data_IF_335930823810
#
_entry.id   IF_335930823810
#
_cell.length_a   1.000
_cell.length_b   1.000
_cell.length_c   1.000
_cell.angle_alpha   90.00
_cell.angle_beta   90.00
_cell.angle_gamma   90.00
#
_symmetry.space_group_name_H-M   'P 1'
#
loop_
_entity.id
_entity.type
_entity.pdbx_description
1 polymer ?
#
# COMPACT_ATOMS: atom_id res chain seq x y z
N UNK A 1 -9.13 0.82 -8.58
CA UNK A 1 -9.41 0.89 -6.44
C UNK A 1 -10.65 0.43 -6.64
N UNK A 2 -10.42 -0.26 -5.18
CA UNK A 2 -11.63 -0.11 -4.23
C UNK A 2 -11.81 1.07 -2.99
N UNK A 3 -12.16 2.19 -3.34
CA UNK A 3 -11.94 3.43 -2.22
C UNK A 3 -12.68 2.76 -0.85
N UNK A 4 -12.02 2.96 0.46
CA UNK A 4 -13.44 2.58 1.25
C UNK A 4 -12.17 2.94 2.81
N UNK A 5 -12.96 2.42 3.85
CA UNK A 5 -12.57 2.67 4.88
C UNK A 5 -11.95 1.74 5.86
N UNK A 6 -12.16 2.16 7.35
CA UNK A 6 -11.70 1.23 8.08
C UNK A 6 -13.29 1.68 9.26
N UNK A 7 -14.19 0.36 9.46
CA UNK A 7 -14.93 0.42 9.69
C UNK A 7 -15.41 -0.20 11.16
N UNK A 8 -16.05 0.29 12.19
CA UNK A 8 -16.35 -0.82 13.23
C UNK A 8 -17.33 -2.20 13.09
N UNK A 9 -16.98 -3.45 13.45
CA UNK A 9 -17.18 -4.41 13.31
C UNK A 9 -18.62 -4.89 14.51
N UNK A 10 -18.68 -3.55 15.29
CA UNK A 10 -19.73 -3.74 16.45
C UNK A 10 -21.16 -3.97 16.15
N UNK A 11 -21.77 -4.93 16.82
CA UNK A 11 -22.98 -5.65 16.15
C UNK A 11 -23.33 -6.36 15.27
N UNK A 12 -21.68 -6.66 14.93
CA UNK A 12 -21.63 -7.98 13.65
C UNK A 12 -21.41 -7.40 12.55
N UNK A 13 -20.96 -8.69 11.87
CA UNK A 13 -20.17 -8.82 10.53
C UNK A 13 -21.05 -7.93 9.55
N UNK A 14 -22.48 -8.13 9.42
CA UNK A 14 -23.95 -7.31 8.52
C UNK A 14 -23.45 -6.01 8.86
N UNK A 15 -23.62 -5.97 10.05
CA UNK A 15 -23.50 -4.13 10.24
C UNK A 15 -22.15 -3.41 9.95
N UNK A 16 -21.04 -4.11 10.00
CA UNK A 16 -19.68 -3.47 9.09
C UNK A 16 -20.19 -3.45 7.39
N UNK A 17 -20.79 -4.17 7.03
CA UNK A 17 -21.18 -4.24 5.59
C UNK A 17 -22.03 -3.44 5.20
N UNK A 18 -22.92 -3.08 6.21
CA UNK A 18 -23.92 -1.77 5.92
C UNK A 18 -23.04 -0.47 6.02
N UNK A 19 -22.62 -0.06 7.33
CA UNK A 19 -21.69 0.84 7.59
C UNK A 19 -20.78 1.22 6.19
N UNK A 20 -20.19 -0.21 5.70
CA UNK A 20 -19.76 0.76 4.34
C UNK A 20 -20.14 0.89 3.42
N UNK A 21 -21.78 0.44 3.63
CA UNK A 21 -22.30 0.87 2.42
C UNK A 21 -22.76 2.10 2.32
N UNK A 22 -23.43 2.75 3.86
CA UNK A 22 -23.75 3.83 4.17
C UNK A 22 -22.62 5.32 4.10
N UNK A 23 -21.31 4.52 4.17
CA UNK A 23 -20.13 5.53 3.39
C UNK A 23 -19.28 5.78 2.37
N UNK A 24 -20.49 4.65 1.53
CA UNK A 24 -20.25 4.89 -0.35
C UNK A 24 -18.76 4.08 -0.43
N UNK A 25 -18.29 3.29 0.03
CA UNK A 25 -17.22 2.42 0.25
C UNK A 25 -17.54 1.19 -0.77
N UNK A 26 -16.14 1.14 -1.66
CA UNK A 26 -16.23 0.20 -2.66
C UNK A 26 -15.23 -0.95 -1.46
N UNK A 27 -14.67 -0.92 -0.50
CA UNK A 27 -13.91 -1.71 0.20
C UNK A 27 -14.26 -1.08 1.88
N UNK A 28 -13.90 -2.16 2.09
CA UNK A 28 -13.89 -1.96 3.59
C UNK A 28 -12.39 -2.28 4.81
N UNK A 29 -12.09 -2.27 5.59
CA UNK A 29 -11.19 -2.71 6.34
C UNK A 29 -12.05 -2.59 8.25
N UNK A 30 -12.12 -3.97 8.57
CA UNK A 30 -11.88 -3.60 10.26
C UNK A 30 -11.23 -4.56 11.12
N UNK A 31 -11.24 -4.54 12.03
CA UNK A 31 -10.46 -5.48 13.28
C UNK A 31 -11.59 -6.72 13.61
N UNK A 32 -11.14 -7.90 13.12
CA UNK A 32 -11.73 -9.10 13.75
C UNK A 32 -11.96 -9.67 15.24
N UNK A 33 -11.38 -8.75 15.96
CA UNK A 33 -11.67 -8.96 17.51
C UNK A 33 -11.22 -7.13 17.95
N UNK A 34 -11.72 -7.15 19.66
CA UNK A 34 -11.37 -5.46 20.09
C UNK A 34 -9.66 -5.20 20.17
N UNK A 35 -9.27 -4.23 19.53
CA UNK A 35 -8.17 -4.00 18.88
C UNK A 35 -7.10 -3.90 20.16
N UNK A 36 -7.75 -3.71 21.61
CA UNK A 36 -6.80 -3.97 22.79
C UNK A 36 -7.34 -4.74 22.97
N UNK A 37 -7.82 -6.36 23.00
CA UNK A 37 -7.99 -7.27 23.73
C UNK A 37 -7.36 -8.46 23.23
N UNK A 38 -6.23 -9.47 24.31
CA UNK A 38 -6.49 -10.82 23.25
C UNK A 38 -7.41 -11.58 23.31
N UNK A 39 -8.70 -11.35 23.43
CA UNK A 39 -10.00 -12.09 23.38
C UNK A 39 -10.25 -12.19 21.96
N UNK A 40 -10.20 -13.59 21.86
CA UNK A 40 -10.40 -14.04 20.26
C UNK A 40 -12.10 -13.88 19.58
N UNK A 41 -12.37 -13.41 19.19
CA UNK A 41 -13.60 -13.30 18.22
C UNK A 41 -13.78 -14.40 17.08
N UNK A 42 -15.47 -14.58 17.54
CA UNK A 42 -15.45 -16.06 16.22
C UNK A 42 -17.31 -15.40 16.05
N UNK A 43 -17.42 -15.90 14.90
CA UNK A 43 -18.44 -15.44 14.42
C UNK A 43 -19.08 -16.70 13.86
N UNK A 44 -21.16 -16.33 13.64
CA UNK A 44 -21.34 -17.75 13.52
C UNK A 44 -21.75 -17.80 12.17
N UNK A 45 -21.71 -19.06 11.86
CA UNK A 45 -22.29 -19.89 10.13
C UNK A 45 -22.85 -18.90 9.35
N UNK A 46 -24.21 -19.02 10.17
CA UNK A 46 -25.28 -18.02 9.24
C UNK A 46 -24.31 -16.71 8.78
N UNK A 47 -24.01 -16.10 10.18
CA UNK A 47 -23.28 -14.65 10.14
C UNK A 47 -22.75 -14.50 8.79
N UNK A 48 -21.51 -15.47 8.87
CA UNK A 48 -20.67 -15.54 8.14
C UNK A 48 -21.45 -15.73 6.66
N UNK A 49 -22.43 -16.65 6.24
CA UNK A 49 -23.03 -17.30 5.13
C UNK A 49 -23.13 -15.79 4.46
N UNK A 50 -24.29 -14.60 5.44
CA UNK A 50 -25.10 -13.74 4.81
C UNK A 50 -24.13 -12.66 5.03
N UNK A 51 -22.92 -12.39 5.46
CA UNK A 51 -22.23 -11.57 5.05
C UNK A 51 -21.17 -11.95 3.40
N UNK A 52 -20.76 -12.96 3.03
CA UNK A 52 -20.04 -13.08 1.76
C UNK A 52 -21.47 -13.30 1.19
N UNK A 53 -22.76 -13.39 0.86
CA UNK A 53 -23.60 -13.05 0.20
C UNK A 53 -23.74 -11.78 0.28
N UNK A 54 -24.02 -11.08 0.54
CA UNK A 54 -23.61 -9.09 0.59
C UNK A 54 -22.63 -9.01 -0.05
N UNK A 55 -21.30 -9.35 0.25
CA UNK A 55 -20.21 -8.75 -0.62
C UNK A 55 -20.17 -9.16 -2.17
N UNK A 56 -20.92 -10.29 -2.36
CA UNK A 56 -20.89 -11.25 -3.54
C UNK A 56 -21.48 -10.11 -4.38
N UNK A 57 -22.89 -9.47 -3.54
CA UNK A 57 -24.24 -9.37 -4.37
C UNK A 57 -24.17 -7.47 -4.46
N UNK A 58 -23.29 -6.97 -3.33
CA UNK A 58 -23.35 -6.25 -2.92
C UNK A 58 -22.64 -4.61 -3.32
N UNK A 59 -22.24 -3.46 -3.15
CA UNK A 59 -21.89 -2.59 -3.82
C UNK A 59 -19.98 -2.53 -2.51
N UNK A 60 -20.27 -3.00 -2.19
CA UNK A 60 -19.17 -2.99 -1.06
C UNK A 60 -18.36 -4.39 -1.63
N UNK A 61 -17.55 -4.41 -2.17
CA UNK A 61 -16.71 -5.59 -2.96
C UNK A 61 -15.64 -6.25 -2.40
N UNK A 62 -14.63 -5.31 -1.38
CA UNK A 62 -13.58 -5.80 -0.48
C UNK A 62 -13.42 -5.98 1.09
N UNK A 63 -13.03 -6.92 2.04
CA UNK A 63 -13.17 -6.78 2.61
C UNK A 63 -11.69 -6.91 3.30
N UNK A 64 -10.95 -6.13 3.87
CA UNK A 64 -9.65 -6.42 5.12
C UNK A 64 -9.75 -6.66 6.55
N UNK A 65 -9.12 -7.59 6.79
CA UNK A 65 -8.59 -7.21 8.17
C UNK A 65 -7.83 -6.82 9.00
N UNK A 66 -7.56 -6.24 9.99
CA UNK A 66 -6.35 -5.96 10.09
C UNK A 66 -6.02 -6.44 11.35
N UNK A 67 -5.02 -6.68 12.03
CA UNK A 67 -4.17 -7.31 13.48
C UNK A 67 -4.58 -6.73 13.96
N UNK A 68 -4.80 -6.70 15.11
CA UNK A 68 -4.86 -6.00 16.66
C UNK A 68 -3.38 -5.34 16.73
N UNK A 69 -3.33 -4.07 17.32
CA UNK A 69 -2.50 -3.58 17.68
C UNK A 69 -1.07 -4.28 18.94
N UNK A 70 -2.04 -5.69 19.41
CA UNK A 70 -1.03 -5.90 20.47
C UNK A 70 -0.11 -7.00 19.71
N UNK A 71 -0.09 -7.15 19.02
CA UNK A 71 0.71 -8.59 18.07
C UNK A 71 2.19 -7.47 17.92
N UNK A 72 2.80 -8.66 18.20
CA UNK A 72 4.59 -8.24 18.27
C UNK A 72 4.74 -9.76 18.51
N UNK A 73 5.06 -10.27 16.91
CA UNK A 73 5.94 -11.64 16.77
C UNK A 73 6.88 -11.73 16.87
N UNK A 74 7.84 -10.54 16.72
CA UNK A 74 8.94 -10.48 16.69
C UNK A 74 9.79 -10.26 18.75
N UNK A 75 9.22 -10.11 19.53
CA UNK A 75 8.78 -10.39 20.66
C UNK A 75 9.67 -11.76 21.72
N UNK A 76 10.91 -11.15 22.20
CA UNK A 76 11.41 -12.42 23.14
C UNK A 76 10.52 -12.89 24.02
N UNK A 77 9.77 -12.31 24.86
CA UNK A 77 8.68 -12.58 25.67
C UNK A 77 7.68 -13.51 24.80
N UNK A 78 7.53 -14.89 25.76
CA UNK A 78 7.49 -15.92 25.15
C UNK A 78 5.84 -15.96 24.80
N UNK A 79 5.86 -15.44 25.73
CA UNK A 79 4.32 -15.32 26.56
C UNK A 79 3.45 -14.27 25.54
N UNK A 80 3.88 -13.20 25.37
CA UNK A 80 3.49 -11.70 24.45
C UNK A 80 3.85 -12.34 22.57
N UNK A 81 4.63 -13.25 22.77
CA UNK A 81 4.64 -14.19 21.15
C UNK A 81 3.78 -15.51 21.12
N UNK A 82 3.34 -16.47 22.10
CA UNK A 82 2.45 -16.96 22.11
C UNK A 82 1.08 -16.31 21.46
N UNK A 83 0.69 -15.30 22.34
CA UNK A 83 -0.70 -14.65 22.29
C UNK A 83 -0.26 -13.83 20.59
N UNK A 84 0.59 -13.61 20.23
CA UNK A 84 0.20 -12.84 19.09
C UNK A 84 0.20 -13.65 17.93
N UNK A 85 1.01 -15.23 17.82
CA UNK A 85 0.97 -16.27 16.66
C UNK A 85 -0.48 -16.35 16.79
N UNK A 86 -1.15 -16.54 18.30
CA UNK A 86 -2.42 -17.40 18.42
C UNK A 86 -3.51 -16.39 17.75
N UNK A 87 -3.51 -14.85 17.98
CA UNK A 87 -4.48 -14.06 17.51
C UNK A 87 -4.09 -13.84 15.96
N UNK A 88 -2.70 -13.77 15.55
CA UNK A 88 -2.72 -13.59 13.86
C UNK A 88 -3.44 -15.02 13.14
N UNK A 89 -3.03 -16.08 13.59
CA UNK A 89 -3.82 -17.25 12.93
C UNK A 89 -5.10 -17.60 13.02
N UNK A 90 -5.36 -17.13 14.12
CA UNK A 90 -7.21 -16.78 14.12
C UNK A 90 -7.81 -15.42 13.26
N UNK A 91 -6.83 -14.22 13.30
CA UNK A 91 -6.87 -13.57 12.40
C UNK A 91 -7.06 -14.58 10.65
N UNK A 92 -6.28 -14.83 10.72
CA UNK A 92 -6.37 -15.67 9.02
C UNK A 92 -7.15 -16.54 8.66
N UNK A 93 -7.90 -17.35 9.94
CA UNK A 93 -8.93 -18.28 9.98
C UNK A 93 -10.42 -17.68 9.76
N UNK A 94 -10.24 -16.18 10.18
CA UNK A 94 -11.36 -15.42 10.35
C UNK A 94 -11.68 -15.09 8.89
N UNK A 95 -9.93 -14.46 8.44
CA UNK A 95 -10.18 -13.97 6.91
C UNK A 95 -10.66 -14.98 5.77
N UNK A 96 -10.17 -16.24 6.07
CA UNK A 96 -11.07 -17.61 5.37
C UNK A 96 -12.18 -17.49 5.20
N UNK A 97 -12.79 -17.82 6.63
CA UNK A 97 -14.16 -17.81 6.79
C UNK A 97 -15.10 -16.56 6.13
N UNK A 98 -14.51 -15.51 5.94
CA UNK A 98 -14.86 -14.19 5.64
C UNK A 98 -14.55 -14.34 4.00
N UNK A 99 -14.09 -14.92 3.12
CA UNK A 99 -13.46 -14.63 2.10
C UNK A 99 -12.79 -12.86 1.69
N UNK A 100 -11.97 -12.64 2.98
CA UNK A 100 -10.95 -11.57 3.22
C UNK A 100 -10.12 -11.42 2.23
N UNK A 101 -9.85 -10.27 1.40
CA UNK A 101 -8.64 -9.59 0.49
C UNK A 101 -7.39 -10.15 1.27
N UNK A 102 -7.40 -10.08 2.49
CA UNK A 102 -6.35 -10.44 3.64
C UNK A 102 -6.19 -9.88 4.85
N UNK A 103 -5.24 -10.11 5.74
CA UNK A 103 -5.05 -9.63 6.68
C UNK A 103 -3.85 -8.71 7.15
N UNK A 104 -3.99 -7.48 7.29
CA UNK A 104 -3.04 -6.67 7.20
C UNK A 104 -2.40 -6.70 8.78
N UNK A 105 -1.16 -6.58 8.94
CA UNK A 105 -0.07 -6.73 9.96
C UNK A 105 1.23 -5.83 9.66
N UNK A 106 1.44 -4.72 11.36
CA UNK A 106 2.67 -4.24 11.59
C UNK A 106 3.78 -5.29 12.02
N UNK A 107 4.34 -6.00 11.27
CA UNK A 107 5.72 -7.44 11.59
C UNK A 107 5.92 -6.46 12.74
N UNK A 108 6.11 -5.90 13.66
CA UNK A 108 6.01 -5.98 15.37
C UNK A 108 7.26 -4.93 15.55
N UNK A 109 8.04 -5.10 16.62
CA UNK A 109 8.88 -4.69 17.02
C UNK A 109 9.54 -5.15 17.47
N UNK A 110 11.30 -4.69 17.26
CA UNK A 110 12.40 -5.25 18.19
C UNK A 110 12.91 -4.91 19.73
N UNK A 111 12.37 -3.75 20.11
CA UNK A 111 12.04 -3.53 21.25
C UNK A 111 13.64 -3.79 22.45
N UNK A 112 14.13 -3.13 21.45
CA UNK A 112 15.44 -2.99 22.32
C UNK A 112 16.92 -4.11 21.92
N UNK A 113 16.10 -5.35 20.68
CA UNK A 113 16.66 -6.77 20.22
C UNK A 113 17.39 -6.54 19.04
N UNK A 114 18.38 -7.51 18.80
CA UNK A 114 18.86 -7.23 17.71
C UNK A 114 18.00 -7.15 16.55
N UNK A 115 17.91 -6.15 15.47
CA UNK A 115 17.34 -6.24 14.46
C UNK A 115 17.49 -7.82 13.72
N UNK A 116 18.31 -8.36 13.69
CA UNK A 116 18.63 -9.89 12.93
C UNK A 116 17.69 -10.84 13.22
N UNK A 117 17.70 -10.91 15.02
CA UNK A 117 16.73 -12.33 15.81
C UNK A 117 15.50 -11.67 15.60
N UNK A 118 15.59 -10.41 15.63
CA UNK A 118 13.88 -10.10 15.38
C UNK A 118 12.96 -10.15 14.83
N UNK A 119 13.65 -10.01 13.20
CA UNK A 119 13.74 -10.70 12.13
C UNK A 119 13.52 -12.16 12.00
N UNK A 120 14.34 -12.50 12.28
CA UNK A 120 13.57 -14.08 12.00
C UNK A 120 13.27 -14.66 13.14
N UNK A 121 12.72 -14.30 14.09
CA UNK A 121 11.73 -14.60 14.68
C UNK A 121 10.19 -14.28 13.76
N UNK A 122 10.14 -12.90 13.12
CA UNK A 122 9.26 -12.67 12.23
C UNK A 122 9.05 -13.85 11.20
N UNK A 123 10.30 -14.04 10.99
CA UNK A 123 9.87 -14.98 9.32
C UNK A 123 9.17 -16.37 9.68
N UNK A 124 9.86 -16.91 11.33
CA UNK A 124 8.85 -17.90 11.73
C UNK A 124 8.12 -17.75 11.72
N UNK A 125 7.39 -16.94 12.66
CA UNK A 125 5.83 -16.44 12.83
C UNK A 125 4.68 -16.73 11.74
N UNK A 126 5.50 -16.03 10.40
CA UNK A 126 4.76 -15.95 9.29
C UNK A 126 4.41 -17.10 8.73
N UNK A 127 6.01 -18.47 8.37
CA UNK A 127 5.68 -19.30 8.06
C UNK A 127 4.40 -20.32 9.17
N UNK A 128 4.59 -20.20 9.98
CA UNK A 128 3.53 -20.72 11.27
C UNK A 128 2.17 -20.14 10.73
N UNK A 129 1.98 -18.82 10.90
CA UNK A 129 0.67 -17.93 11.12
C UNK A 129 -0.14 -18.72 9.46
N UNK A 130 0.64 -18.64 8.80
CA UNK A 130 0.11 -19.39 6.89
C UNK A 130 -0.19 -20.48 6.87
N UNK A 131 0.61 -21.31 8.06
CA UNK A 131 -0.03 -22.74 8.28
C UNK A 131 -1.19 -23.45 8.53
N UNK A 132 -1.65 -21.62 9.06
CA UNK A 132 -2.63 -22.68 10.15
C UNK A 132 -4.05 -21.95 9.37
N UNK A 133 -3.73 -21.33 8.11
CA UNK A 133 -4.84 -20.83 7.14
C UNK A 133 -5.15 -21.52 5.82
N UNK A 134 -6.02 -21.66 4.90
CA UNK A 134 -5.95 -22.05 3.86
C UNK A 134 -5.82 -21.23 2.60
N UNK A 135 -6.19 -19.96 2.67
CA UNK A 135 -6.40 -19.08 1.93
C UNK A 135 -6.02 -17.49 1.90
N UNK A 136 -6.02 -17.18 3.20
CA UNK A 136 -6.58 -16.06 3.02
C UNK A 136 -4.88 -15.50 3.15
N UNK A 137 -4.50 -14.11 2.30
CA UNK A 137 -3.23 -13.36 2.51
C UNK A 137 -3.15 -13.01 3.70
N UNK A 138 -1.84 -12.69 4.18
CA UNK A 138 -1.49 -12.31 5.31
C UNK A 138 -0.39 -10.96 4.34
N UNK A 139 -0.95 -9.98 4.73
CA UNK A 139 -0.39 -8.70 4.07
C UNK A 139 0.68 -8.01 5.31
N UNK A 140 1.80 -7.77 5.01
CA UNK A 140 2.61 -7.39 6.12
C UNK A 140 2.73 -5.70 5.28
N UNK A 141 2.68 -4.72 6.51
CA UNK A 141 2.41 -3.26 6.29
C UNK A 141 3.76 -2.68 6.69
N UNK A 142 4.09 -2.09 5.41
CA UNK A 142 5.32 -1.32 5.97
C UNK A 142 4.93 0.18 7.18
N UNK A 143 6.45 0.33 7.99
CA UNK A 143 5.91 0.96 9.06
C UNK A 143 6.49 2.45 9.00
N UNK A 144 5.97 3.26 9.78
CA UNK A 144 7.00 4.16 10.36
C UNK A 144 8.17 4.42 10.79
N UNK A 145 8.76 3.16 11.38
CA UNK A 145 9.92 3.52 12.13
C UNK A 145 10.03 3.33 13.26
N UNK A 146 8.64 3.96 14.05
CA UNK A 146 8.96 4.36 15.43
C UNK A 146 8.94 3.28 16.35
N UNK A 147 9.78 3.65 17.80
CA UNK A 147 10.16 2.41 18.55
C UNK A 147 10.82 1.17 18.13
N UNK A 148 11.44 1.55 16.94
CA UNK A 148 12.19 0.14 16.57
C UNK A 148 10.98 -0.42 15.67
N UNK A 149 10.34 -0.62 15.30
CA UNK A 149 9.16 -1.17 14.91
C UNK A 149 9.97 -1.89 13.44
N UNK A 150 9.22 -2.81 12.62
CA UNK A 150 10.10 -3.70 11.51
C UNK A 150 9.37 -3.38 10.68
N UNK A 151 9.64 -3.72 9.39
CA UNK A 151 8.98 -3.51 8.00
C UNK A 151 9.40 -2.07 7.62
N UNK A 152 10.42 -1.20 8.17
CA UNK A 152 10.61 0.01 7.94
C UNK A 152 10.96 0.67 6.35
N UNK A 153 11.74 -0.57 5.55
CA UNK A 153 12.11 -0.79 4.15
C UNK A 153 11.92 -1.45 3.58
N UNK A 154 11.88 -1.37 2.03
CA UNK A 154 11.61 -2.24 1.39
C UNK A 154 12.24 -4.01 1.15
N UNK A 155 13.81 -3.76 2.11
CA UNK A 155 14.81 -4.70 1.85
C UNK A 155 14.44 -5.36 3.37
N UNK A 156 13.88 -4.87 4.45
CA UNK A 156 13.00 -5.24 5.45
C UNK A 156 11.98 -6.21 4.83
N UNK A 157 11.00 -5.56 4.25
CA UNK A 157 9.85 -6.34 4.02
C UNK A 157 10.39 -7.79 3.08
N UNK A 158 11.40 -7.32 2.00
CA UNK A 158 11.61 -8.53 1.30
C UNK A 158 12.42 -9.83 1.64
N UNK A 159 12.78 -9.02 3.09
CA UNK A 159 13.49 -10.36 4.27
C UNK A 159 12.89 -11.16 4.28
N UNK A 160 11.53 -10.30 5.17
CA UNK A 160 10.76 -11.26 5.68
C UNK A 160 9.80 -11.95 4.40
N UNK A 161 9.58 -11.88 3.63
CA UNK A 161 8.92 -12.40 2.71
C UNK A 161 9.49 -13.67 2.60
N UNK A 162 10.97 -13.46 2.04
CA UNK A 162 12.41 -14.66 1.94
C UNK A 162 11.80 -15.65 3.21
N UNK A 163 11.93 -15.14 4.45
CA UNK A 163 11.88 -16.10 5.77
C UNK A 163 10.77 -16.74 5.79
N UNK A 164 9.61 -15.93 5.28
CA UNK A 164 8.40 -16.71 5.27
C UNK A 164 8.36 -17.60 4.02
N UNK A 165 9.23 -18.27 3.22
CA UNK A 165 9.06 -19.06 2.38
C UNK A 165 8.67 -18.69 1.17
N UNK A 166 8.60 -17.21 0.92
CA UNK A 166 8.09 -16.78 -0.43
C UNK A 166 6.79 -17.33 -0.77
N UNK A 167 5.76 -17.70 -0.05
CA UNK A 167 4.33 -18.36 0.17
C UNK A 167 3.61 -17.05 -0.85
N UNK A 168 2.98 -17.59 -1.96
CA UNK A 168 2.10 -16.76 -2.86
C UNK A 168 0.77 -15.80 -1.91
N UNK A 169 0.32 -16.25 -0.94
CA UNK A 169 -0.28 -15.55 -0.03
C UNK A 169 0.36 -14.84 0.88
N UNK A 170 1.61 -14.39 0.78
CA UNK A 170 2.30 -13.27 1.85
C UNK A 170 2.69 -12.56 0.78
N UNK A 171 1.45 -11.09 1.21
CA UNK A 171 1.88 -9.82 0.13
C UNK A 171 2.13 -8.90 1.22
N UNK A 172 1.97 -7.24 0.47
CA UNK A 172 2.32 -6.62 1.20
C UNK A 172 0.93 -5.36 1.81
N UNK A 173 1.02 -4.47 2.32
CA UNK A 173 0.02 -3.47 2.64
C UNK A 173 0.79 -2.03 2.55
N UNK A 174 0.64 -1.18 1.53
CA UNK A 174 1.73 0.35 1.75
C UNK A 174 1.00 1.24 2.27
N UNK A 175 1.09 2.33 3.38
CA UNK A 175 0.64 3.10 3.99
C UNK A 175 1.07 4.36 3.94
N UNK A 176 0.52 5.20 3.07
CA UNK A 176 0.71 6.34 2.64
C UNK A 176 1.85 7.61 3.61
N UNK A 177 1.32 7.58 5.00
CA UNK A 177 2.06 7.92 6.38
C UNK A 177 2.83 7.65 6.49
N UNK A 178 3.11 6.29 6.22
CA UNK A 178 4.29 5.69 7.33
C UNK A 178 5.37 5.63 5.94
N UNK A 179 5.57 5.38 4.69
CA UNK A 179 6.28 6.11 3.33
C UNK A 179 6.92 7.23 3.99
N UNK A 180 5.62 8.10 4.26
CA UNK A 180 6.08 9.49 4.13
C UNK A 180 7.24 9.82 5.19
N UNK A 181 6.50 9.10 6.71
CA UNK A 181 7.29 9.25 7.96
C UNK A 181 8.53 8.90 8.20
N UNK A 182 8.71 7.83 7.37
CA UNK A 182 10.54 7.29 6.77
C UNK A 182 10.99 7.55 5.87
N UNK A 183 10.43 8.98 5.09
CA UNK A 183 11.55 9.67 4.20
C UNK A 183 11.20 9.36 3.32
N UNK A 184 10.44 8.52 2.67
CA UNK A 184 9.96 8.05 1.35
C UNK A 184 9.71 9.21 0.16
N UNK A 185 10.18 9.48 -0.63
CA UNK A 185 9.18 10.64 -1.62
C UNK A 185 8.30 9.95 -2.16
N UNK A 186 6.88 10.68 -2.33
CA UNK A 186 5.76 10.28 -2.20
C UNK A 186 5.02 11.54 -1.90
N UNK A 187 5.29 12.52 -2.20
CA UNK A 187 4.67 14.01 -2.25
C UNK A 187 4.04 14.56 -3.71
N UNK A 188 4.16 13.72 -4.65
CA UNK A 188 4.03 14.02 -6.01
C UNK A 188 3.77 12.48 -6.85
N UNK A 189 3.25 12.76 -8.05
CA UNK A 189 3.27 11.99 -8.40
C UNK A 189 4.25 10.91 -9.24
N UNK A 190 5.56 11.76 -9.44
CA UNK A 190 6.69 11.36 -9.94
C UNK A 190 7.53 10.72 -9.35
N UNK A 191 7.30 11.47 -7.53
CA UNK A 191 8.36 10.58 -6.30
C UNK A 191 7.34 9.48 -6.21
N UNK A 192 6.66 8.75 -5.99
CA UNK A 192 5.81 7.83 -5.86
C UNK A 192 5.86 7.04 -6.62
N UNK A 193 5.84 7.38 -8.05
CA UNK A 193 6.14 6.19 -8.93
C UNK A 193 7.37 5.72 -9.09
N UNK A 194 8.59 6.32 -8.64
CA UNK A 194 10.36 6.31 -8.13
C UNK A 194 10.64 5.51 -7.03
N UNK A 195 9.40 5.75 -6.09
CA UNK A 195 9.02 4.92 -4.86
C UNK A 195 8.29 3.65 -4.98
N UNK A 196 7.19 3.66 -5.75
CA UNK A 196 6.95 1.99 -5.96
C UNK A 196 7.70 1.70 -6.92
N UNK A 197 8.70 1.92 -7.91
CA UNK A 197 9.04 1.41 -9.14
C UNK A 197 10.17 0.56 -7.79
N UNK A 198 11.26 0.97 -6.92
CA UNK A 198 11.95 0.48 -6.02
C UNK A 198 11.22 -1.00 -4.88
N UNK A 199 9.54 -0.65 -4.66
CA UNK A 199 9.33 -2.02 -4.01
C UNK A 199 9.33 -3.07 -5.12
N UNK A 200 8.81 -2.44 -6.36
CA UNK A 200 8.84 -3.59 -7.76
C UNK A 200 10.06 -4.17 -7.89
N UNK A 201 11.11 -3.41 -7.57
CA UNK A 201 12.56 -3.71 -7.78
C UNK A 201 12.79 -4.68 -6.94
N UNK A 202 12.75 -4.32 -5.55
CA UNK A 202 13.00 -5.00 -4.46
C UNK A 202 12.11 -6.34 -3.79
N UNK A 203 10.97 -6.40 -3.83
CA UNK A 203 10.02 -7.57 -3.15
C UNK A 203 9.05 -7.60 -4.58
N UNK A 204 8.58 -7.25 -5.51
CA UNK A 204 7.89 -7.75 -6.19
C UNK A 204 6.19 -6.71 -6.68
N UNK A 205 5.81 -6.06 -7.71
CA UNK A 205 4.38 -5.29 -7.55
C UNK A 205 3.32 -6.77 -6.90
N UNK A 206 3.92 -7.82 -7.95
CA UNK A 206 2.60 -8.93 -7.58
C UNK A 206 2.50 -8.98 -6.11
N UNK A 207 3.59 -8.49 -5.47
CA UNK A 207 2.90 -8.56 -4.08
C UNK A 207 1.94 -8.04 -3.08
N UNK A 208 2.24 -6.95 -3.65
CA UNK A 208 0.81 -5.70 -3.22
C UNK A 208 -0.37 -5.78 -3.41
N UNK A 209 -1.09 -5.73 -2.67
CA UNK A 209 -2.85 -6.45 -2.31
C UNK A 209 -3.25 -5.50 -1.52
N UNK A 210 -3.20 -4.37 -0.43
CA UNK A 210 -3.89 -3.39 -0.40
C UNK A 210 -2.94 -2.47 -0.08
N UNK A 211 -3.78 -1.10 0.24
CA UNK A 211 -3.10 0.31 0.05
C UNK A 211 -4.00 0.70 1.56
N UNK A 212 -3.11 1.31 2.19
CA UNK A 212 -3.23 2.54 2.75
C UNK A 212 -3.14 3.99 2.67
N UNK A 213 -4.08 4.96 2.37
CA UNK A 213 -4.39 6.32 2.46
C UNK A 213 -4.37 7.07 3.40
N UNK A 214 -3.44 7.53 3.96
CA UNK A 214 -3.48 7.93 5.06
C UNK A 214 -2.51 9.46 5.06
N UNK A 215 -2.96 10.61 5.66
CA UNK A 215 -2.14 12.00 5.74
C UNK A 215 -1.40 11.68 6.95
N UNK A 216 -0.12 12.84 7.10
CA UNK A 216 0.70 12.89 7.76
C UNK A 216 0.36 13.72 9.13
N UNK A 217 0.36 14.22 10.36
CA UNK A 217 0.03 15.33 10.97
C UNK A 217 2.03 15.42 11.72
N UNK A 218 2.71 14.53 11.32
CA UNK A 218 4.08 14.68 11.46
C UNK A 218 5.30 14.41 10.26
N UNK A 219 5.96 15.48 10.33
CA UNK A 219 6.96 16.00 9.02
C UNK A 219 7.40 14.70 8.15
N UNK A 220 7.61 14.95 7.20
CA UNK A 220 8.51 14.12 6.17
C UNK A 220 9.80 13.88 7.46
N UNK A 221 10.39 12.19 7.34
CA UNK A 221 11.47 11.47 7.32
C UNK A 221 11.42 11.55 9.16
N UNK A 222 10.17 11.85 10.27
CA UNK A 222 10.25 12.31 11.34
C UNK A 222 9.92 10.92 12.17
N UNK A 223 10.09 9.60 11.36
CA UNK A 223 9.50 8.13 12.18
C UNK A 223 8.41 8.45 13.26
N UNK A 224 7.27 9.19 12.49
CA UNK A 224 6.24 9.29 13.62
C UNK A 224 4.60 9.12 12.82
N UNK A 225 4.48 7.86 13.47
CA UNK A 225 2.87 7.22 13.06
C UNK A 225 1.83 8.44 13.28
N UNK A 226 1.54 9.42 12.51
CA UNK A 226 0.25 10.03 13.26
C UNK A 226 -0.79 10.51 11.98
N UNK A 227 -1.79 9.39 12.16
CA UNK A 227 -2.49 10.08 10.48
C UNK A 227 -2.92 11.79 10.75
N UNK A 228 -3.13 12.23 9.91
CA UNK A 228 -3.92 13.59 9.53
C UNK A 228 -5.34 12.76 8.74
N UNK A 229 -6.52 13.94 8.90
CA UNK A 229 -7.83 14.16 7.68
C UNK A 229 -6.95 13.95 6.28
N UNK A 230 -7.58 13.15 5.36
CA UNK A 230 -6.78 13.78 3.78
C UNK A 230 -7.08 14.69 3.40
N UNK A 231 -5.71 15.28 3.42
CA UNK A 231 -5.38 16.40 2.79
C UNK A 231 -4.85 17.91 3.28
N UNK A 232 -5.03 17.52 4.58
CA UNK A 232 -5.02 18.16 5.49
C UNK A 232 -3.58 18.45 6.41
N UNK A 233 -2.79 17.29 6.08
CA UNK A 233 -1.39 17.20 6.93
C UNK A 233 -0.63 17.69 6.00
N UNK A 234 0.82 16.97 6.35
CA UNK A 234 2.28 17.26 5.59
C UNK A 234 2.15 16.32 4.45
N UNK A 235 1.52 15.75 4.59
CA UNK A 235 1.31 14.88 2.70
C UNK A 235 0.82 15.78 1.86
N UNK A 236 -0.47 15.87 2.11
CA UNK A 236 -1.16 17.47 1.60
C UNK A 236 -2.06 16.26 0.30
N UNK A 237 -2.86 17.25 -0.11
CA UNK A 237 -3.59 17.09 -1.45
C UNK A 237 -2.99 16.15 -2.32
N UNK A 238 -1.87 16.96 -2.79
CA UNK A 238 -1.11 16.78 -3.98
C UNK A 238 -0.88 14.85 -3.90
N UNK A 239 0.53 14.71 -2.75
CA UNK A 239 0.64 13.57 -2.34
C UNK A 239 -0.39 12.56 -1.99
N UNK A 240 -1.60 12.78 -1.75
CA UNK A 240 -2.97 11.66 -1.04
C UNK A 240 -4.02 11.25 -2.86
N UNK A 241 -3.56 12.47 -3.74
CA UNK A 241 -3.75 12.57 -4.55
C UNK A 241 -3.18 11.90 -5.74
N UNK A 242 -1.89 11.23 -5.38
CA UNK A 242 -0.63 10.78 -6.13
C UNK A 242 -1.11 9.27 -5.81
N UNK A 243 -1.53 8.61 -4.59
CA UNK A 243 -1.72 7.65 -4.33
C UNK A 243 -2.88 7.05 -4.92
N UNK A 244 -4.09 8.11 -4.53
CA UNK A 244 -5.74 7.28 -5.30
C UNK A 244 -5.56 7.71 -6.85
N UNK A 245 -4.37 7.82 -7.32
CA UNK A 245 -3.82 8.00 -9.21
C UNK A 245 -3.25 6.90 -9.31
N UNK A 246 -2.40 6.27 -8.55
CA UNK A 246 -1.69 5.31 -9.04
C UNK A 246 -1.95 4.08 -9.82
N UNK A 247 -1.41 3.45 -10.92
CA UNK A 247 -1.85 3.45 -12.02
C UNK A 247 -1.61 1.61 -11.42
N UNK A 248 -0.62 1.29 -11.13
CA UNK A 248 -0.45 -0.09 -10.45
C UNK A 248 -1.28 -0.42 -9.13
N UNK A 249 -2.20 0.52 -8.61
CA UNK A 249 -2.77 0.34 -7.25
C UNK A 249 -4.49 0.06 -7.94
N UNK A 250 -4.50 0.02 -9.15
CA UNK A 250 -6.19 -0.46 -9.85
C UNK A 250 -6.56 -1.87 -9.36
N UNK A 251 -7.72 -1.97 -8.85
CA UNK A 251 -8.28 -2.76 -8.75
C UNK A 251 -8.13 -2.88 -6.82
N UNK A 252 -6.75 -2.57 -6.30
CA UNK A 252 -6.60 -3.02 -5.18
C UNK A 252 -7.61 -2.34 -3.33
N UNK A 253 -8.19 -3.04 -3.05
CA UNK A 253 -8.73 -2.42 -1.83
C UNK A 253 -7.85 -1.32 -1.51
N UNK A 254 -8.50 0.07 -0.93
CA UNK A 254 -7.62 1.29 -0.75
C UNK A 254 -8.24 1.72 0.76
N UNK A 255 -7.69 1.92 1.44
CA UNK A 255 -8.55 1.93 2.82
C UNK A 255 -7.92 3.35 3.14
N UNK A 256 -8.55 4.40 3.68
CA UNK A 256 -8.72 5.18 4.67
C UNK A 256 -9.02 4.89 6.23
N UNK A 257 -7.76 5.17 6.77
CA UNK A 257 -7.72 4.85 8.51
C UNK A 257 -7.62 5.84 9.35
N UNK A 258 -7.68 7.28 8.97
CA UNK A 258 -7.40 8.56 10.11
C UNK A 258 -8.49 8.58 10.60
N UNK A 259 -8.18 9.68 11.35
CA UNK A 259 -9.22 10.35 12.41
C UNK A 259 -10.35 10.68 11.80
N UNK A 260 -10.42 11.07 10.50
CA UNK A 260 -11.61 11.83 9.45
C UNK A 260 -11.84 12.93 9.92
N UNK A 261 -12.66 14.17 8.91
CA UNK A 261 -12.65 15.23 9.44
C UNK A 261 -13.97 15.63 11.10
N UNK A 262 -14.31 14.81 11.05
CA UNK A 262 -15.32 14.82 12.27
C UNK A 262 -14.13 14.06 14.01
N UNK A 263 -13.00 13.63 13.45
CA UNK A 263 -12.44 12.60 14.67
C UNK A 263 -13.01 11.38 15.26
N UNK A 264 -13.40 10.79 14.27
CA UNK A 264 -14.31 9.28 14.51
C UNK A 264 -14.00 8.23 13.88
N UNK A 265 -12.91 8.47 13.07
CA UNK A 265 -12.70 7.84 11.99
C UNK A 265 -13.04 7.77 10.33
N UNK A 266 -12.92 6.99 9.47
CA UNK A 266 -13.82 7.37 8.25
C UNK A 266 -15.50 7.48 8.24
N UNK A 267 -16.23 8.73 7.48
CA UNK A 267 -17.44 8.90 7.94
C UNK A 267 -17.62 8.23 6.08
N UNK A 268 -19.10 9.27 5.79
CA UNK A 268 -19.16 9.57 4.08
C UNK A 268 -18.21 10.81 3.64
N UNK A 269 -18.32 11.68 4.05
CA UNK A 269 -16.96 12.83 3.84
C UNK A 269 -16.19 12.85 3.64
N UNK A 270 -15.06 11.80 4.31
CA UNK A 270 -13.77 11.60 4.07
C UNK A 270 -13.80 10.28 2.83
N UNK A 271 -14.80 9.36 2.70
CA UNK A 271 -14.74 8.70 1.23
C UNK A 271 -15.10 9.76 0.19
N UNK A 272 -16.10 10.46 0.21
CA UNK A 272 -16.10 12.04 -0.89
C UNK A 272 -14.93 12.31 -1.36
N UNK A 273 -13.94 12.75 -0.04
CA UNK A 273 -12.61 13.65 -0.28
C UNK A 273 -11.84 12.60 -0.92
N UNK A 274 -11.42 11.32 -0.47
CA UNK A 274 -10.70 10.37 -1.34
C UNK A 274 -10.85 10.09 -2.76
N UNK A 275 -12.08 10.64 -3.14
CA UNK A 275 -13.03 10.15 -4.58
C UNK A 275 -12.55 11.38 -5.39
N UNK A 276 -12.51 12.53 -4.81
CA UNK A 276 -11.99 14.19 -5.29
C UNK A 276 -10.87 13.87 -5.47
N UNK A 277 -9.92 13.36 -4.96
CA UNK A 277 -8.69 13.56 -4.96
C UNK A 277 -8.02 12.40 -5.60
N UNK A 278 -8.84 11.10 -6.27
CA UNK A 278 -8.45 10.22 -7.51
C UNK A 278 -8.99 11.10 -8.31
N UNK A 279 -9.95 11.80 -8.53
CA UNK A 279 -10.57 12.36 -9.70
C UNK A 279 -9.09 13.62 -9.89
N UNK A 280 -8.90 14.48 -9.00
CA UNK A 280 -7.22 15.12 -9.12
C UNK A 280 -6.07 14.66 -9.95
N UNK A 281 -5.55 13.60 -8.62
CA UNK A 281 -4.59 12.90 -9.34
C UNK A 281 -4.86 12.06 -10.84
N UNK A 282 -5.89 11.43 -11.43
CA UNK A 282 -6.09 11.09 -12.33
C UNK A 282 -5.85 12.45 -13.45
N UNK A 283 -6.78 13.62 -13.40
CA UNK A 283 -6.75 14.46 -14.43
C UNK A 283 -5.16 15.23 -14.49
N UNK A 284 -4.47 14.96 -13.00
CA UNK A 284 -3.03 15.79 -13.33
C UNK A 284 -1.97 14.55 -13.86
N UNK A 285 -2.64 13.31 -13.82
CA UNK A 285 -1.81 12.30 -14.46
C UNK A 285 -2.10 12.28 -16.52
N UNK A 286 -3.77 13.12 -16.88
CA UNK A 286 -3.89 13.31 -18.17
C UNK A 286 -4.30 11.88 -18.27
N UNK A 287 -5.02 11.44 -17.15
CA UNK A 287 -5.91 9.75 -17.11
C UNK A 287 -7.27 9.93 -17.18
N UNK A 288 -8.08 11.44 -16.61
CA UNK A 288 -9.42 11.53 -16.75
C UNK A 288 -9.90 10.90 -17.55
N UNK A 289 -11.12 11.02 -17.48
CA UNK A 289 -12.51 9.85 -18.50
C UNK A 289 -12.81 11.04 -19.37
N UNK A 290 -12.46 11.50 -20.21
CA UNK A 290 -12.96 12.40 -21.43
C UNK A 290 -13.86 13.12 -21.53
N UNK A 291 -14.01 14.11 -20.64
CA UNK A 291 -15.05 14.95 -20.57
C UNK A 291 -14.70 15.37 -21.97
N UNK A 292 -15.97 15.45 -23.06
CA UNK A 292 -15.93 15.77 -24.53
C UNK A 292 -15.22 17.19 -24.72
N UNK A 293 -13.69 17.51 -24.76
CA UNK A 293 -13.51 18.63 -25.61
C UNK A 293 -13.47 18.78 -26.78
N UNK A 294 -14.53 19.95 -27.47
CA UNK A 294 -14.12 19.61 -28.59
C UNK A 294 -13.24 20.71 -29.31
N UNK A 295 -12.51 19.78 -30.49
CA UNK A 295 -11.54 20.01 -30.74
C UNK A 295 -11.94 21.04 -31.99
N UNK A 296 -11.87 22.16 -31.90
CA UNK A 296 -11.82 23.58 -32.51
C UNK A 296 -10.54 23.41 -33.64
N UNK A 297 -11.30 22.71 -35.22
CA UNK A 297 -10.77 22.68 -36.34
C UNK A 297 -9.84 23.79 -36.76
N UNK A 298 -8.72 24.25 -36.72
CA UNK A 298 -8.05 25.12 -37.10
C UNK A 298 -7.47 24.98 -38.43
N UNK A 299 -8.25 25.74 -39.39
CA UNK A 299 -7.99 25.69 -40.65
C UNK A 299 -6.18 26.12 -40.88
N UNK A 300 -5.97 24.92 -41.70
CA UNK A 300 -4.58 25.06 -41.99
C UNK A 300 -4.49 25.54 -43.36
N UNK A 301 -4.31 26.80 -43.93
CA UNK A 301 -3.97 27.49 -45.16
C UNK A 301 -2.46 26.76 -45.73
N UNK A 302 -2.67 26.18 -46.82
CA UNK A 302 -1.76 25.88 -48.13
C UNK A 302 -0.83 27.42 -48.05
N UNK A 303 0.42 26.51 -48.05
CA UNK A 303 1.25 27.61 -48.30
C UNK A 303 2.45 26.55 -49.65
N UNK A 304 1.85 27.42 -50.47
CA UNK A 304 2.96 26.54 -51.85
C UNK A 304 4.39 26.49 -51.89
N UNK A 305 5.02 25.18 -51.94
CA UNK A 305 6.69 25.17 -52.33
C UNK A 305 6.43 25.98 -53.55
N UNK A 306 8.53 26.23 -53.22
CA UNK A 306 9.34 26.76 -54.62
C UNK A 306 10.37 25.95 -54.35
N UNK A 307 10.76 25.52 -55.34
CA UNK A 307 11.91 24.39 -55.85
C UNK A 307 13.22 25.24 -55.73
N UNK A 308 14.26 25.14 -55.43
CA UNK A 308 15.62 25.63 -55.48
C UNK A 308 16.70 24.70 -55.37
N UNK A 309 17.96 24.11 -56.57
CA UNK A 309 18.35 23.08 -56.76
C UNK A 309 19.89 23.17 -55.82
N UNK A 310 20.47 21.80 -55.72
CA UNK A 310 21.85 21.93 -55.26
C UNK A 310 22.60 22.24 -56.17
N UNK A 311 24.07 23.05 -55.42
CA UNK A 311 25.06 21.81 -56.32
C UNK A 311 25.58 21.22 -54.91
N UNK A 312 26.69 19.83 -55.91
CA UNK A 312 27.98 19.17 -55.39
C UNK A 312 29.20 19.77 -54.98
N UNK A 313 30.10 19.14 -54.05
CA UNK A 313 31.41 19.09 -54.37
C UNK A 313 32.07 19.08 -52.84
N UNK A 314 32.85 17.50 -52.36
CA UNK A 314 33.62 16.62 -53.20
C UNK A 314 34.69 16.34 -51.78
N UNK A 315 34.81 15.27 -51.92
CA UNK A 315 36.11 14.68 -51.08
C UNK A 315 37.21 14.98 -50.66
N UNK A 316 37.89 15.00 -49.38
CA UNK A 316 39.59 13.75 -49.34
C UNK A 316 39.49 13.97 -47.79
N UNK A 317 40.05 12.57 -47.35
CA UNK A 317 41.03 11.79 -47.28
C UNK A 317 42.05 12.09 -46.96
N UNK A 318 42.42 11.38 -45.88
CA UNK A 318 43.67 11.51 -44.85
C UNK A 318 43.39 10.70 -43.29
N UNK A 319 43.59 9.73 -43.01
CA UNK A 319 44.82 8.56 -42.99
C UNK A 319 46.08 9.13 -41.78
N UNK A 320 46.36 7.83 -41.22
CA UNK A 320 47.66 7.78 -40.27
C UNK A 320 47.80 8.28 -38.79
N UNK A 321 48.65 8.10 -38.18
CA UNK A 321 48.77 6.90 -37.39
C UNK A 321 49.32 6.68 -36.10
N UNK A 322 49.03 5.79 -35.47
CA UNK A 322 50.29 5.15 -34.68
C UNK A 322 50.63 5.46 -33.74
N UNK A 323 50.78 4.28 -32.54
CA UNK A 323 51.85 4.34 -31.69
C UNK A 323 51.52 5.04 -29.99
N UNK A 324 51.88 4.37 -29.50
CA UNK A 324 52.14 3.12 -28.48
C UNK A 324 52.62 3.35 -26.65
N UNK A 325 52.35 2.14 -26.41
CA UNK A 325 53.31 1.42 -25.04
C UNK A 325 53.65 2.12 -23.73
N UNK A 326 52.73 1.24 -22.83
CA UNK A 326 53.81 0.63 -22.03
C UNK A 326 54.33 1.66 -21.00
N UNK A 327 54.08 1.40 -19.50
CA UNK A 327 54.51 0.37 -18.22
C UNK A 327 54.50 0.72 -17.16
N UNK A 328 53.98 -0.25 -15.95
CA UNK A 328 54.14 -0.90 -14.90
C UNK A 328 54.94 0.13 -14.05
N UNK A 329 54.30 0.16 -12.77
CA UNK A 329 54.52 0.02 -11.65
C UNK A 329 54.27 0.26 -9.85
N UNK A 330 53.52 -0.74 -9.44
CA UNK A 330 53.79 -0.85 -8.15
C UNK A 330 54.23 0.19 -6.80
N UNK A 331 53.58 0.02 -6.27
CA UNK A 331 53.65 -0.42 -4.68
C UNK A 331 52.25 -0.44 -3.90
#
# INVERSE_FOLDING_TARGET
MLIGGHVSPAGGLVNAFHRGVERDCDSIQIFNQSPRAWRLQTYREDDLTEFRSLLAEGPVRAIVLHAVYLINPASKDDVIRKKSLDALAHALRMGDAMGAHGVVVHPGSQVGEPLKESIDRVGDAIRYVLSESERCPLLLENTAGAGGTIGRSFEELARLVELGGGDERLGLCLDSCHLFAMGFGVRTADELSETIERCEEIVGVDRLRCIHVNDSKAAFGSKRDRHAPLGDGELGREGCAAFFSEPRFEGLPTIFEGPGLEGRGAALADIKVARELREEGLAARGLAKGGRSGAKRGSAKRGTAKRGSAPRGSARSGQRSRKGATKRGSS
#
